data_IF_657428112288
#
_entry.id   IF_657428112288
#
_cell.length_a   1.000
_cell.length_b   1.000
_cell.length_c   1.000
_cell.angle_alpha   90.00
_cell.angle_beta   90.00
_cell.angle_gamma   90.00
#
_symmetry.space_group_name_H-M   'P 1'
#
loop_
_entity.id
_entity.type
_entity.pdbx_description
1 polymer ?
#
# COMPACT_ATOMS: atom_id res chain seq x y z
N UNK A 1 -6.68 6.61 0.64
CA UNK A 1 -5.99 7.38 0.01
C UNK A 1 -4.81 7.15 -0.06
N UNK A 2 -4.21 7.71 -1.23
CA UNK A 2 -2.45 7.32 -1.42
C UNK A 2 -1.76 7.72 -2.37
N UNK A 3 -0.67 7.18 -2.54
CA UNK A 3 0.16 8.02 -4.00
C UNK A 3 -0.33 6.76 -4.83
N UNK A 4 -0.38 7.94 -6.06
CA UNK A 4 -0.31 7.27 -7.69
C UNK A 4 1.05 6.31 -8.04
N UNK A 5 2.28 6.96 -7.40
CA UNK A 5 3.56 7.08 -8.30
C UNK A 5 4.84 6.06 -7.25
N UNK A 6 4.54 6.86 -6.05
CA UNK A 6 5.04 5.90 -4.41
C UNK A 6 4.91 5.73 -3.90
N UNK A 7 5.43 4.62 -2.97
CA UNK A 7 5.29 3.98 -1.64
C UNK A 7 5.07 4.58 -0.74
N UNK A 8 4.26 4.51 0.49
CA UNK A 8 4.45 5.01 1.88
C UNK A 8 2.43 5.68 1.99
N UNK A 9 2.64 6.94 3.18
CA UNK A 9 1.03 6.78 3.43
C UNK A 9 1.16 8.67 2.64
N UNK A 10 0.58 8.72 2.14
CA UNK A 10 -0.01 9.89 1.33
C UNK A 10 -0.64 11.09 2.27
N UNK A 11 -1.18 10.72 3.36
CA UNK A 11 -1.44 11.73 4.63
C UNK A 11 -0.64 11.31 5.97
N UNK A 12 0.76 10.83 5.31
CA UNK A 12 1.66 10.82 6.64
C UNK A 12 1.50 9.92 7.81
N UNK A 13 0.08 9.31 7.74
CA UNK A 13 -0.59 8.07 9.11
C UNK A 13 -1.13 7.05 8.48
N UNK A 14 -0.70 6.00 9.31
CA UNK A 14 -1.47 4.58 8.60
C UNK A 14 -2.71 4.22 9.29
N UNK A 15 -3.39 5.15 10.25
CA UNK A 15 -4.94 4.59 10.69
C UNK A 15 -6.16 5.65 10.18
N UNK A 16 -6.75 5.11 10.41
CA UNK A 16 -8.40 5.74 9.40
C UNK A 16 -8.51 7.01 9.73
N UNK A 17 -8.93 8.09 8.99
CA UNK A 17 -9.34 9.50 9.71
C UNK A 17 -10.74 10.18 9.37
N UNK A 18 -10.95 10.88 9.34
CA UNK A 18 -12.36 11.39 9.15
C UNK A 18 -11.70 12.72 8.09
N UNK A 19 -12.32 12.47 6.85
CA UNK A 19 -11.96 14.04 6.30
C UNK A 19 -12.33 15.22 6.13
N UNK A 20 -11.40 16.26 6.67
CA UNK A 20 -11.42 17.56 7.23
C UNK A 20 -11.61 18.52 5.92
N UNK A 21 -12.76 18.81 6.19
CA UNK A 21 -12.77 19.83 4.94
C UNK A 21 -12.42 21.56 4.73
N UNK A 22 -11.38 22.04 4.78
CA UNK A 22 -10.51 23.01 5.14
C UNK A 22 -11.43 24.46 4.45
N UNK A 23 -12.03 24.25 3.45
CA UNK A 23 -12.90 25.53 3.14
C UNK A 23 -13.93 25.89 4.05
N UNK A 24 -14.79 25.23 4.69
CA UNK A 24 -16.21 24.93 5.78
C UNK A 24 -15.24 25.05 7.36
N UNK A 25 -14.08 24.64 7.24
CA UNK A 25 -13.81 24.09 8.46
C UNK A 25 -14.45 23.12 9.62
N UNK A 26 -15.12 22.18 8.76
CA UNK A 26 -15.46 20.61 9.37
C UNK A 26 -14.90 19.43 9.12
N UNK A 27 -15.19 18.68 10.21
CA UNK A 27 -14.66 16.82 10.12
C UNK A 27 -16.36 16.72 9.46
N UNK A 28 -16.16 16.21 8.33
CA UNK A 28 -17.16 15.61 7.26
C UNK A 28 -17.28 13.91 8.13
N UNK A 29 -18.28 13.28 7.62
CA UNK A 29 -18.72 11.94 7.92
C UNK A 29 -17.89 10.99 7.43
N UNK A 30 -17.36 11.57 6.17
CA UNK A 30 -16.58 10.64 5.28
C UNK A 30 -14.71 10.00 6.00
N UNK A 31 -14.76 8.98 6.18
CA UNK A 31 -14.01 8.43 6.76
C UNK A 31 -13.05 7.78 5.85
N UNK A 32 -11.53 7.90 5.89
CA UNK A 32 -10.44 7.98 4.57
C UNK A 32 -9.76 6.88 5.35
N UNK A 33 -9.29 5.52 4.81
CA UNK A 33 -8.62 4.65 4.69
C UNK A 33 -7.14 4.89 4.15
N UNK A 34 -6.11 5.19 4.39
CA UNK A 34 -4.84 4.80 3.98
C UNK A 34 -4.80 4.05 3.16
N UNK A 35 -3.31 3.91 1.86
CA UNK A 35 -3.23 2.89 1.48
C UNK A 35 -1.92 2.97 1.44
N UNK A 36 -1.11 2.08 1.60
CA UNK A 36 0.78 2.19 1.61
C UNK A 36 1.13 1.96 0.37
N UNK A 37 0.81 0.69 -0.55
CA UNK A 37 1.41 0.42 -1.41
C UNK A 37 0.39 -0.08 -2.84
N UNK A 38 0.37 -0.07 -3.83
CA UNK A 38 0.03 -0.28 -4.99
C UNK A 38 0.49 -1.19 -5.63
N UNK A 39 0.48 -2.31 -6.19
CA UNK A 39 1.20 -3.34 -7.79
C UNK A 39 1.27 -2.71 -8.25
N UNK A 40 0.46 -1.30 -9.59
CA UNK A 40 0.90 -0.50 -10.18
C UNK A 40 1.74 0.50 -9.68
N UNK A 41 1.70 1.37 -9.15
CA UNK A 41 2.96 2.02 -8.27
C UNK A 41 4.56 1.42 -8.25
N UNK A 42 4.35 0.16 -7.78
CA UNK A 42 6.07 -0.47 -8.33
C UNK A 42 6.32 -0.81 -9.03
N UNK A 43 5.31 -1.49 -10.21
CA UNK A 43 5.53 -2.20 -11.31
C UNK A 43 5.86 -0.82 -12.52
N UNK A 44 5.39 0.02 -12.80
CA UNK A 44 5.05 0.69 -13.78
C UNK A 44 5.56 2.12 -13.41
N UNK A 45 5.31 2.89 -12.19
CA UNK A 45 5.68 4.30 -11.71
C UNK A 45 7.46 3.99 -11.47
N UNK A 46 7.51 3.21 -10.10
CA UNK A 46 8.74 2.86 -9.44
C UNK A 46 9.62 2.17 -10.44
N UNK A 47 9.33 1.13 -11.11
CA UNK A 47 9.89 0.30 -12.42
C UNK A 47 10.34 -0.63 -11.21
N UNK A 48 10.00 -1.50 -10.26
CA UNK A 48 10.91 -2.10 -9.44
C UNK A 48 10.66 -3.53 -9.83
N UNK A 49 11.64 -4.40 -10.21
CA UNK A 49 11.46 -5.86 -10.30
C UNK A 49 11.08 -6.85 -9.29
N UNK A 50 10.10 -7.51 -9.51
CA UNK A 50 8.98 -8.34 -8.32
C UNK A 50 9.90 -9.00 -7.07
N UNK A 51 11.29 -9.35 -7.31
CA UNK A 51 12.33 -9.94 -6.32
C UNK A 51 12.75 -8.95 -5.56
N UNK A 52 12.87 -7.59 -5.96
CA UNK A 52 13.21 -5.95 -5.39
C UNK A 52 12.13 -5.51 -4.25
N UNK A 53 10.97 -6.06 -4.39
CA UNK A 53 9.56 -5.48 -3.96
C UNK A 53 9.48 -4.90 -2.34
N UNK A 54 10.30 -6.66 -1.81
CA UNK A 54 9.87 -6.40 -0.56
C UNK A 54 10.90 -5.84 0.30
N UNK A 55 12.30 -5.44 -0.61
CA UNK A 55 12.66 -4.46 0.22
C UNK A 55 12.65 -2.77 0.17
N UNK A 56 11.51 -2.39 -0.40
CA UNK A 56 10.93 -1.44 -0.31
C UNK A 56 9.35 -1.41 0.74
N UNK A 57 8.47 -2.58 0.59
CA UNK A 57 7.30 -3.17 1.18
C UNK A 57 7.72 -3.79 2.53
N UNK A 58 8.79 -4.36 3.12
CA UNK A 58 9.04 -4.77 4.25
C UNK A 58 9.03 -3.62 4.77
N UNK A 59 9.94 -2.66 5.56
CA UNK A 59 9.86 -1.74 5.83
C UNK A 59 8.96 -1.04 6.26
N UNK A 60 8.02 -0.79 5.68
CA UNK A 60 6.81 0.10 5.62
C UNK A 60 5.91 -0.94 6.08
N UNK A 61 5.87 -2.14 6.45
CA UNK A 61 5.16 -3.37 6.77
C UNK A 61 5.53 -2.85 8.86
N UNK A 62 6.90 -3.31 8.38
CA UNK A 62 7.57 -2.86 10.13
C UNK A 62 7.48 -1.70 10.88
N UNK A 63 6.75 -0.54 10.02
CA UNK A 63 7.23 0.31 10.70
C UNK A 63 5.62 0.31 11.10
N UNK A 64 4.46 -0.09 10.66
CA UNK A 64 3.09 0.01 10.63
C UNK A 64 3.04 -0.87 11.86
N UNK A 65 3.52 -1.74 12.07
CA UNK A 65 3.00 -2.89 13.21
C UNK A 65 4.15 -2.37 14.21
N UNK A 66 5.34 -1.67 14.25
CA UNK A 66 5.76 -1.20 15.67
C UNK A 66 4.47 0.18 16.38
N UNK A 67 3.90 0.78 15.44
CA UNK A 67 2.56 1.69 16.00
C UNK A 67 1.28 0.85 16.20
N UNK A 68 1.44 -0.21 15.75
CA UNK A 68 -0.18 -1.23 16.11
C UNK A 68 -1.37 -0.49 15.35
N UNK A 69 -0.81 0.00 13.63
CA UNK A 69 -1.28 0.39 12.87
C UNK A 69 -1.84 -0.66 11.70
N UNK A 70 -2.79 -0.01 10.71
CA UNK A 70 -3.35 -0.66 9.84
C UNK A 70 -2.46 -0.55 8.36
N UNK A 71 -1.77 -1.99 7.82
CA UNK A 71 -1.33 -1.89 6.65
C UNK A 71 -2.30 -2.14 5.39
N UNK A 72 -2.58 -1.43 4.66
CA UNK A 72 -3.52 -1.46 3.76
C UNK A 72 -2.69 -1.16 2.15
N UNK A 73 -2.72 -2.45 1.42
CA UNK A 73 -2.49 -2.57 -0.01
C UNK A 73 -3.48 -2.62 -0.95
N UNK A 74 -3.39 -2.61 -2.13
CA UNK A 74 -4.21 -2.41 -3.38
C UNK A 74 -3.36 -3.36 -4.46
N UNK A 75 -4.39 -3.78 -5.18
CA UNK A 75 -3.68 -5.30 -5.72
C UNK A 75 -4.90 -5.06 -7.39
N UNK A 76 -4.32 -4.82 -8.34
CA UNK A 76 -5.28 -5.23 -9.60
C UNK A 76 -5.41 -6.80 -9.52
N UNK A 77 -6.96 -7.48 -10.10
CA UNK A 77 -7.12 -8.76 -10.27
C UNK A 77 -5.82 -9.29 -11.65
N UNK A 78 -5.52 -8.35 -12.51
CA UNK A 78 -4.72 -9.13 -13.28
C UNK A 78 -3.00 -9.23 -13.16
N UNK A 79 -2.37 -8.09 -12.07
CA UNK A 79 -1.61 -8.62 -11.03
C UNK A 79 -1.18 -10.07 -10.82
N UNK A 80 -2.08 -10.42 -10.07
CA UNK A 80 -2.36 -11.79 -9.30
C UNK A 80 -2.12 -13.33 -10.86
N UNK A 81 -2.26 -12.76 -11.90
CA UNK A 81 -2.30 -13.82 -12.98
C UNK A 81 -1.66 -14.36 -13.21
N UNK A 82 0.22 -14.01 -12.95
CA UNK A 82 1.21 -14.07 -13.57
C UNK A 82 1.38 -14.17 -14.97
N UNK A 83 0.24 -13.73 -15.87
CA UNK A 83 0.42 -13.41 -17.29
C UNK A 83 1.13 -12.31 -17.40
N UNK A 84 1.82 -11.85 -18.66
CA UNK A 84 2.66 -10.53 -19.14
C UNK A 84 2.05 -9.19 -19.27
N UNK A 85 1.99 -8.11 -18.45
CA UNK A 85 3.24 -7.88 -17.70
C UNK A 85 3.62 -7.59 -16.14
N UNK A 86 2.80 -8.97 -15.92
CA UNK A 86 2.64 -9.39 -14.15
C UNK A 86 3.37 -10.66 -14.01
N UNK A 87 4.46 -11.25 -14.67
CA UNK A 87 5.52 -12.46 -14.31
C UNK A 87 6.11 -11.87 -13.01
N UNK A 88 5.70 -13.28 -12.18
CA UNK A 88 6.27 -13.31 -10.75
C UNK A 88 5.56 -12.29 -9.83
N UNK A 89 4.35 -11.46 -9.90
CA UNK A 89 3.87 -10.58 -9.04
C UNK A 89 2.99 -11.24 -8.02
N UNK A 90 2.43 -12.95 -8.27
CA UNK A 90 1.44 -13.40 -7.87
C UNK A 90 2.71 -13.82 -6.46
N UNK A 91 3.31 -14.04 -6.62
CA UNK A 91 4.59 -14.33 -5.53
C UNK A 91 4.88 -13.54 -4.20
N UNK A 92 4.90 -12.25 -4.93
CA UNK A 92 5.27 -10.57 -4.66
C UNK A 92 3.79 -10.89 -3.92
N UNK A 93 2.49 -10.54 -3.90
CA UNK A 93 1.67 -10.90 -3.29
C UNK A 93 1.45 -11.48 -2.26
N UNK A 94 1.86 -12.90 -2.18
CA UNK A 94 1.97 -13.65 -1.13
C UNK A 94 2.64 -13.59 -0.33
N UNK A 95 3.90 -12.90 -0.61
CA UNK A 95 4.69 -12.35 0.52
C UNK A 95 4.58 -11.51 0.69
N UNK A 96 3.77 -10.44 0.38
CA UNK A 96 3.44 -9.27 1.35
C UNK A 96 2.51 -9.53 2.29
N UNK A 97 1.36 -10.76 1.67
CA UNK A 97 0.82 -11.16 2.85
C UNK A 97 1.50 -11.76 4.51
N UNK A 98 2.24 -12.44 3.74
CA UNK A 98 3.32 -13.47 4.74
C UNK A 98 3.65 -12.47 5.48
N UNK A 99 3.92 -11.18 5.14
CA UNK A 99 4.90 -10.60 6.17
C UNK A 99 3.69 -9.94 6.82
N UNK A 100 2.91 -9.31 6.32
CA UNK A 100 1.90 -8.56 7.31
C UNK A 100 1.27 -9.32 7.97
N UNK A 101 0.82 -10.96 7.99
CA UNK A 101 0.38 -11.82 9.31
C UNK A 101 0.76 -12.36 10.52
N UNK A 102 2.31 -12.01 9.63
CA UNK A 102 3.19 -13.11 10.79
C UNK A 102 3.41 -11.77 12.57
N UNK A 103 2.97 -12.32 13.46
CA UNK A 103 2.99 -11.90 14.69
C UNK A 103 4.59 -12.46 14.95
#
# INVERSE_FOLDING_TARGET
>A
MGFADEVGFRAGICSSFYYYDLNREIQTRLRIHPFAVMDATLRFYMKVQPAEVMSYVGPLIKEVKAVNGTFMSLWHNESISNMKPWEGWKEVYEDVVKAAHKN
#
